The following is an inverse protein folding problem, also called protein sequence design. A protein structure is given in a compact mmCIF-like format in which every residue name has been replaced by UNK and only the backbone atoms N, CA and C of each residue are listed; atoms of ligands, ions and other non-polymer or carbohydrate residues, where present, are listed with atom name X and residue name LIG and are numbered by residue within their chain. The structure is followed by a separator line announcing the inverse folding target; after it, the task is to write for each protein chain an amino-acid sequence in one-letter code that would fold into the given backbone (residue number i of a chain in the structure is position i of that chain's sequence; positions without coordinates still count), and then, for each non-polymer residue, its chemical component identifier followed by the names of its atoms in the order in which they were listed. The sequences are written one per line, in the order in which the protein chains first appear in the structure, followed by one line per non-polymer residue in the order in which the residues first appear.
data_IF_979479848673
#
_entry.id   IF_979479848673
#
_cell.length_a   1.000
_cell.length_b   1.000
_cell.length_c   1.000
_cell.angle_alpha   90.00
_cell.angle_beta   90.00
_cell.angle_gamma   90.00
#
_symmetry.space_group_name_H-M   'P 1'
#
loop_
_entity.id
_entity.type
_entity.pdbx_description
1 polymer ?
#
# COMPACT_ATOMS: atom_id res chain seq x y z
N UNK A 1 41.83 -3.77 44.34
CA UNK A 1 41.82 -5.10 43.02
C UNK A 1 40.38 -4.81 42.22
N UNK A 2 40.51 -3.58 41.42
CA UNK A 2 39.43 -3.32 40.61
C UNK A 2 39.45 -3.80 39.32
N UNK A 3 38.34 -4.40 38.56
CA UNK A 3 38.41 -5.45 37.60
C UNK A 3 37.49 -4.68 36.47
N UNK A 4 38.09 -3.71 35.79
CA UNK A 4 37.62 -3.04 34.94
C UNK A 4 36.58 -4.04 33.81
N UNK A 5 35.37 -3.96 33.54
CA UNK A 5 34.54 -4.63 32.52
C UNK A 5 34.85 -3.80 31.24
N UNK A 6 35.24 -4.41 30.22
CA UNK A 6 35.65 -3.92 28.87
C UNK A 6 34.13 -4.19 28.44
N UNK A 7 33.39 -3.43 28.11
CA UNK A 7 32.16 -3.15 27.28
C UNK A 7 32.40 -3.45 25.86
N UNK A 8 31.97 -4.43 24.88
CA UNK A 8 32.54 -4.28 23.49
C UNK A 8 31.14 -4.23 22.88
N UNK A 9 30.69 -3.15 22.16
CA UNK A 9 30.11 -2.75 21.64
C UNK A 9 30.22 -3.22 20.30
N UNK A 10 29.54 -4.18 19.51
CA UNK A 10 29.34 -4.90 18.40
C UNK A 10 28.54 -4.20 17.63
N UNK A 11 29.15 -3.20 16.83
CA UNK A 11 28.66 -2.72 15.32
C UNK A 11 28.28 -3.87 14.68
N UNK A 12 26.77 -3.90 14.27
CA UNK A 12 26.13 -5.03 13.30
C UNK A 12 26.51 -3.86 12.10
N UNK A 13 27.61 -4.52 11.10
CA UNK A 13 26.69 -3.74 10.26
C UNK A 13 26.27 -4.52 9.56
N UNK A 14 24.72 -4.69 8.83
CA UNK A 14 23.93 -5.72 8.26
C UNK A 14 24.44 -5.44 6.82
N UNK A 15 25.28 -6.09 5.93
CA UNK A 15 25.73 -6.08 4.50
C UNK A 15 24.40 -6.24 3.94
N UNK A 16 24.10 -4.94 3.58
CA UNK A 16 22.80 -5.58 2.33
C UNK A 16 23.64 -5.67 1.14
N UNK A 17 23.63 -7.42 1.32
CA UNK A 17 23.73 -7.97 -0.48
C UNK A 17 22.69 -7.60 -1.43
N UNK A 18 22.60 -6.44 -2.53
CA UNK A 18 21.97 -6.77 -3.51
C UNK A 18 22.17 -7.78 -3.95
N UNK A 19 21.22 -8.65 -4.54
CA UNK A 19 21.75 -9.37 -5.46
C UNK A 19 20.59 -8.76 -6.69
N UNK A 20 21.24 -8.74 -7.52
CA UNK A 20 21.14 -7.81 -9.00
C UNK A 20 21.14 -9.64 -9.84
N UNK A 21 19.27 -9.75 -9.55
CA UNK A 21 18.85 -11.44 -10.30
C UNK A 21 17.59 -10.71 -10.94
N UNK A 22 17.56 -10.80 -12.11
CA UNK A 22 16.16 -10.36 -12.94
C UNK A 22 15.00 -11.00 -12.25
N UNK A 23 13.72 -10.40 -11.88
CA UNK A 23 12.30 -10.92 -11.98
C UNK A 23 11.73 -10.22 -10.33
N UNK A 24 11.88 -8.70 -10.69
CA UNK A 24 11.42 -7.61 -9.30
C UNK A 24 9.77 -8.11 -9.94
N UNK A 25 9.04 -9.28 -9.31
CA UNK A 25 7.89 -9.01 -9.15
C UNK A 25 7.30 -7.92 -8.06
N UNK A 26 6.31 -7.23 -8.35
CA UNK A 26 5.88 -6.44 -7.02
C UNK A 26 6.17 -7.20 -5.67
N UNK A 27 7.48 -6.45 -4.85
CA UNK A 27 7.53 -7.01 -3.57
C UNK A 27 6.96 -6.11 -2.75
N UNK A 28 5.84 -7.10 -1.63
CA UNK A 28 5.62 -6.18 -0.64
C UNK A 28 6.12 -6.79 0.35
N UNK A 29 6.39 -5.79 1.14
CA UNK A 29 6.57 -5.74 2.51
C UNK A 29 5.59 -5.06 3.70
N UNK A 30 4.87 -6.17 4.54
CA UNK A 30 4.43 -5.61 5.38
C UNK A 30 5.49 -4.96 7.04
N UNK A 31 4.83 -3.47 6.77
CA UNK A 31 6.08 -2.90 7.49
C UNK A 31 5.59 -2.56 9.04
N UNK A 32 4.37 -2.82 9.18
CA UNK A 32 3.94 -2.83 10.55
C UNK A 32 2.13 -2.86 10.50
N UNK A 33 1.38 -3.82 11.53
CA UNK A 33 -0.01 -4.04 11.74
C UNK A 33 -0.45 -3.82 13.20
N UNK A 34 -1.07 -3.22 13.15
CA UNK A 34 -2.14 -2.73 14.23
C UNK A 34 -3.50 -3.00 14.92
N UNK A 35 -4.01 -2.91 15.61
CA UNK A 35 -5.84 -3.13 15.89
C UNK A 35 -5.95 -1.63 17.05
N UNK A 36 -7.28 -1.37 16.29
CA UNK A 36 -7.77 -0.06 16.68
C UNK A 36 -9.13 -1.22 16.95
N UNK A 37 -9.64 -1.07 18.53
CA UNK A 37 -10.63 -2.21 19.08
C UNK A 37 -12.13 -1.06 18.57
N UNK A 38 -12.04 0.01 18.14
CA UNK A 38 -13.59 0.32 17.92
C UNK A 38 -12.36 1.74 16.62
N UNK A 39 -13.19 1.45 15.47
CA UNK A 39 -12.91 2.45 13.96
C UNK A 39 -13.85 2.56 13.28
N UNK A 40 -14.26 3.95 13.04
CA UNK A 40 -15.62 4.68 13.01
C UNK A 40 -14.55 4.49 11.14
N UNK A 41 -15.55 3.65 10.12
CA UNK A 41 -15.60 4.02 8.86
C UNK A 41 -16.51 4.57 8.10
N UNK A 42 -16.93 5.60 8.84
CA UNK A 42 -18.00 6.50 8.51
C UNK A 42 -19.32 6.07 7.88
N UNK A 43 -19.17 4.70 7.65
CA UNK A 43 -20.49 3.95 7.92
C UNK A 43 -21.57 3.61 9.19
N UNK A 44 -22.96 4.29 9.26
CA UNK A 44 -23.54 4.40 10.57
C UNK A 44 -24.54 2.95 10.16
N UNK A 45 -24.74 2.41 11.61
CA UNK A 45 -25.21 0.83 11.17
C UNK A 45 -25.46 -0.04 12.76
N UNK A 46 -26.12 -1.24 12.72
CA UNK A 46 -26.00 -1.98 14.04
C UNK A 46 -24.42 -2.70 13.82
N UNK A 47 -23.45 -2.91 14.95
CA UNK A 47 -22.26 -3.34 14.70
C UNK A 47 -21.49 -2.28 14.63
N UNK A 48 -21.44 -1.05 14.03
CA UNK A 48 -20.53 0.25 13.97
C UNK A 48 -20.33 0.79 15.53
N UNK A 49 -19.26 1.29 15.43
CA UNK A 49 -17.96 1.29 14.81
C UNK A 49 -17.35 -0.32 15.32
N UNK A 50 -16.41 -1.28 14.34
CA UNK A 50 -15.98 -2.21 14.45
C UNK A 50 -14.76 -2.27 14.48
N UNK A 51 -13.99 -3.46 15.09
CA UNK A 51 -12.43 -3.79 15.17
C UNK A 51 -11.65 -3.44 13.67
N UNK A 52 -10.84 -2.62 13.72
CA UNK A 52 -10.09 -2.49 12.45
C UNK A 52 -8.61 -3.00 12.25
N UNK A 53 -8.05 -3.59 11.54
CA UNK A 53 -6.73 -3.83 11.47
C UNK A 53 -5.97 -2.32 10.41
N UNK A 54 -5.02 -1.71 11.35
CA UNK A 54 -4.26 -1.32 10.54
C UNK A 54 -2.99 -1.72 10.03
N UNK A 55 -2.44 -1.22 8.37
CA UNK A 55 -1.43 -1.96 7.95
C UNK A 55 -0.67 -0.36 7.00
N UNK A 56 0.33 -0.89 7.34
CA UNK A 56 1.30 -0.31 6.49
C UNK A 56 2.61 -0.84 5.58
N UNK A 57 2.52 -0.64 4.31
CA UNK A 57 3.19 -1.49 3.41
C UNK A 57 4.30 -0.82 3.02
N UNK A 58 5.25 -1.02 2.52
CA UNK A 58 6.25 -0.66 1.28
C UNK A 58 6.34 -1.61 0.02
N UNK A 59 6.14 -1.44 -1.20
CA UNK A 59 5.94 -2.24 -2.21
C UNK A 59 6.51 -1.53 -3.70
N UNK A 60 7.00 -2.23 -4.50
CA UNK A 60 7.67 -1.57 -5.79
C UNK A 60 7.27 -2.12 -7.00
N UNK A 61 7.07 -1.04 -8.09
CA UNK A 61 6.14 -1.70 -9.09
C UNK A 61 6.71 -1.48 -10.34
N UNK A 62 7.25 -2.45 -11.26
CA UNK A 62 8.17 -2.15 -12.50
C UNK A 62 7.51 -1.39 -13.46
N UNK A 63 8.36 -0.85 -14.03
CA UNK A 63 7.20 0.21 -15.25
C UNK A 63 6.16 -1.10 -16.09
N UNK A 64 5.26 -0.21 -16.25
CA UNK A 64 3.82 -1.20 -16.71
C UNK A 64 3.03 -1.56 -15.71
N UNK A 65 3.97 -1.85 -14.34
CA UNK A 65 3.19 -2.72 -13.38
C UNK A 65 1.90 -1.71 -13.04
N UNK A 66 0.80 -2.95 -12.64
CA UNK A 66 -0.44 -2.01 -11.94
C UNK A 66 -0.85 -3.10 -10.61
N UNK A 67 -1.39 -1.97 -10.11
CA UNK A 67 -2.68 -2.33 -9.03
C UNK A 67 -3.99 -2.28 -9.77
N UNK A 68 -4.84 -3.36 -9.66
CA UNK A 68 -6.03 -3.09 -10.42
C UNK A 68 -6.71 -2.85 -10.02
N UNK A 69 -7.96 -2.20 -10.32
CA UNK A 69 -9.35 -1.79 -10.04
C UNK A 69 -9.88 -2.13 -8.63
N UNK A 70 -10.03 -1.32 -7.96
CA UNK A 70 -10.35 -1.81 -6.69
C UNK A 70 -11.00 -0.41 -5.93
N UNK A 71 -11.26 -1.16 -4.58
CA UNK A 71 -11.31 0.14 -3.51
C UNK A 71 -11.22 -0.26 -2.00
N UNK A 72 -11.10 0.50 -1.17
CA UNK A 72 -11.03 0.23 0.05
C UNK A 72 -12.39 0.98 1.13
N UNK A 73 -12.41 0.20 1.64
CA UNK A 73 -13.44 1.08 3.15
C UNK A 73 -13.08 1.49 3.99
N UNK A 74 -11.56 1.89 4.25
CA UNK A 74 -10.93 2.72 5.38
C UNK A 74 -10.05 4.04 4.00
N UNK A 75 -10.30 4.71 4.82
CA UNK A 75 -9.00 5.96 3.98
C UNK A 75 -7.84 5.67 3.89
N UNK A 76 -6.95 5.26 2.65
CA UNK A 76 -5.44 5.27 2.98
C UNK A 76 -4.70 6.17 2.33
N UNK A 77 -3.68 6.12 3.04
CA UNK A 77 -2.52 7.32 2.28
C UNK A 77 -1.69 6.27 1.17
N UNK A 78 -0.84 7.31 0.29
CA UNK A 78 -0.19 6.55 -0.37
C UNK A 78 1.20 7.81 -0.46
N UNK A 79 2.38 7.19 -0.68
CA UNK A 79 3.73 8.30 -0.84
C UNK A 79 4.54 7.68 -1.61
N UNK A 80 4.57 8.11 -2.75
CA UNK A 80 4.98 7.46 -3.91
C UNK A 80 7.01 8.25 -3.58
N UNK A 81 7.80 7.35 -3.11
CA UNK A 81 8.92 7.70 -2.37
C UNK A 81 9.95 7.77 -3.96
N UNK A 82 9.71 7.05 -4.69
CA UNK A 82 10.72 7.46 -6.03
C UNK A 82 9.88 6.73 -6.99
N UNK A 83 10.20 7.20 -8.50
CA UNK A 83 9.62 6.71 -9.62
C UNK A 83 8.25 7.81 -10.07
N UNK A 84 7.56 7.55 -10.72
CA UNK A 84 5.91 8.28 -11.43
C UNK A 84 5.09 7.23 -11.32
N UNK A 85 3.93 7.28 -11.12
CA UNK A 85 2.79 6.50 -10.99
C UNK A 85 1.23 7.42 -11.38
N UNK A 86 0.46 6.65 -12.20
CA UNK A 86 -0.74 7.61 -12.36
C UNK A 86 -2.02 6.89 -11.73
N UNK A 87 -2.55 7.06 -11.13
CA UNK A 87 -4.26 6.90 -10.59
C UNK A 87 -5.03 6.97 -11.60
N UNK A 88 -6.15 6.29 -11.68
CA UNK A 88 -7.44 6.49 -12.49
C UNK A 88 -8.54 6.33 -11.53
N UNK A 89 -9.33 6.94 -10.96
CA UNK A 89 -10.32 6.84 -10.22
C UNK A 89 -11.86 7.20 -10.89
N UNK A 90 -12.60 6.56 -10.53
CA UNK A 90 -13.95 6.69 -11.04
C UNK A 90 -14.83 8.18 -10.30
N UNK A 91 -15.31 8.96 -10.92
CA UNK A 91 -15.97 10.18 -10.72
C UNK A 91 -17.50 9.86 -11.18
N UNK A 92 -18.14 9.58 -10.36
CA UNK A 92 -19.82 9.02 -11.12
C UNK A 92 -19.98 7.58 -11.91
N UNK A 93 -20.64 7.24 -12.19
CA UNK A 93 -20.65 6.02 -13.06
C UNK A 93 -20.56 5.62 -14.15
N UNK A 94 -19.41 6.63 -14.80
CA UNK A 94 -19.14 6.87 -16.40
C UNK A 94 -17.82 7.16 -16.60
N UNK A 95 -17.36 8.01 -15.69
CA UNK A 95 -16.40 8.82 -16.19
C UNK A 95 -14.96 8.82 -15.07
N UNK A 96 -13.71 8.43 -15.71
CA UNK A 96 -12.79 8.13 -14.72
C UNK A 96 -11.91 9.79 -15.30
N UNK A 97 -11.03 10.11 -14.01
CA UNK A 97 -10.03 11.02 -14.11
C UNK A 97 -8.96 10.83 -13.74
N UNK A 98 -7.56 11.27 -14.34
CA UNK A 98 -6.46 10.30 -14.20
C UNK A 98 -5.82 11.15 -13.52
N UNK A 99 -4.34 11.25 -12.51
CA UNK A 99 -3.97 12.09 -11.77
C UNK A 99 -2.50 11.17 -12.01
N UNK A 100 -1.83 11.98 -12.07
CA UNK A 100 0.23 11.75 -12.51
C UNK A 100 0.80 12.04 -10.85
N UNK A 101 1.18 11.39 -10.14
CA UNK A 101 2.47 11.48 -9.36
C UNK A 101 3.92 11.73 -9.63
N UNK A 102 4.43 11.62 -8.74
CA UNK A 102 6.00 12.15 -9.14
C UNK A 102 6.43 11.91 -7.73
N UNK A 103 8.23 11.21 -8.02
CA UNK A 103 8.52 11.07 -6.41
C UNK A 103 8.35 12.12 -5.27
N UNK A 104 8.03 11.71 -4.28
CA UNK A 104 7.72 13.35 -3.17
C UNK A 104 7.11 13.67 -2.87
N UNK A 105 5.39 13.17 -3.88
CA UNK A 105 4.36 13.43 -3.66
C UNK A 105 3.78 12.28 -2.79
N UNK A 106 2.29 12.31 -2.24
CA UNK A 106 1.94 11.49 -1.66
C UNK A 106 0.12 12.43 -2.13
N UNK A 107 -0.95 11.30 -2.01
CA UNK A 107 -2.04 11.31 -2.34
C UNK A 107 -3.20 10.65 -1.30
N UNK A 108 -4.18 10.55 -1.35
CA UNK A 108 -5.43 10.10 -0.59
C UNK A 108 -6.34 9.32 -1.42
N UNK A 109 -6.36 8.14 -1.22
CA UNK A 109 -7.46 7.11 -2.19
C UNK A 109 -8.69 7.47 -0.56
N UNK A 110 -9.56 7.62 -1.03
CA UNK A 110 -10.98 8.16 -0.26
C UNK A 110 -11.98 6.56 0.11
N UNK A 111 -12.67 6.66 0.62
CA UNK A 111 -13.21 5.04 0.94
C UNK A 111 -13.96 5.05 0.29
N UNK A 112 -14.32 3.80 -0.28
CA UNK A 112 -15.47 3.41 -1.31
C UNK A 112 -15.16 4.14 -2.84
N UNK A 113 -14.01 4.75 -2.72
CA UNK A 113 -13.41 5.13 -4.36
C UNK A 113 -13.03 4.35 -4.73
N UNK A 114 -13.37 3.87 -6.27
CA UNK A 114 -13.20 3.07 -7.15
C UNK A 114 -11.86 3.81 -7.83
N UNK A 115 -10.66 2.52 -7.83
CA UNK A 115 -9.78 3.36 -8.61
C UNK A 115 -8.23 2.20 -8.63
N UNK A 116 -7.72 2.67 -9.80
CA UNK A 116 -6.70 1.58 -10.25
C UNK A 116 -5.11 2.65 -9.85
N UNK A 117 -3.99 2.16 -9.83
CA UNK A 117 -2.62 2.54 -9.61
C UNK A 117 -1.71 1.93 -10.53
N UNK A 118 -1.25 2.63 -11.78
CA UNK A 118 -0.04 2.05 -12.54
C UNK A 118 1.29 2.94 -12.57
N UNK A 119 2.59 2.14 -12.64
CA UNK A 119 3.86 2.70 -12.66
C UNK A 119 3.57 3.30 -14.23
N UNK A 120 3.53 4.55 -14.67
CA UNK A 120 3.52 5.04 -15.97
C UNK A 120 5.12 5.78 -16.46
N UNK A 121 6.26 5.60 -15.32
CA UNK A 121 7.55 5.82 -15.38
C UNK A 121 8.27 4.78 -16.15
N UNK A 122 9.64 5.22 -16.49
CA UNK A 122 11.03 4.00 -17.17
C UNK A 122 11.53 3.56 -16.02
N UNK A 123 11.46 3.89 -14.34
CA UNK A 123 11.84 3.55 -13.54
C UNK A 123 11.05 2.81 -12.63
N UNK A 124 11.88 2.12 -12.09
CA UNK A 124 11.14 1.30 -10.85
C UNK A 124 10.13 2.22 -9.76
N UNK A 125 8.99 2.23 -9.34
CA UNK A 125 8.50 3.10 -8.33
C UNK A 125 8.53 2.25 -7.08
N UNK A 126 8.64 3.09 -5.94
CA UNK A 126 8.83 3.11 -4.94
C UNK A 126 7.90 3.53 -3.85
N UNK A 127 6.89 2.79 -3.37
CA UNK A 127 5.87 3.29 -2.68
C UNK A 127 5.58 2.91 -1.34
N UNK A 128 5.02 4.04 -0.28
CA UNK A 128 4.51 3.10 0.87
C UNK A 128 2.86 3.80 1.02
N UNK A 129 2.37 2.38 1.04
CA UNK A 129 0.96 2.50 1.86
C UNK A 129 0.62 1.93 2.74
N UNK A 130 -0.99 3.55 3.24
CA UNK A 130 -0.86 2.67 4.52
C UNK A 130 -2.43 2.92 4.59
N UNK A 131 -3.44 1.81 5.50
CA UNK A 131 -4.81 2.22 5.74
C UNK A 131 -5.36 1.13 6.64
N UNK A 132 -6.31 1.63 7.15
CA UNK A 132 -7.31 0.60 7.97
C UNK A 132 -8.39 0.17 7.22
N UNK A 133 -8.49 -1.49 7.79
CA UNK A 133 -10.16 -1.95 6.85
C UNK A 133 -10.39 -2.78 8.20
N UNK A 134 -11.92 -3.26 8.34
CA UNK A 134 -12.57 -4.09 9.31
C UNK A 134 -11.55 -5.63 9.36
N UNK A 135 -11.29 -5.89 10.91
CA UNK A 135 -10.68 -7.07 10.96
C UNK A 135 -11.15 -8.65 10.50
N UNK A 136 -12.84 -8.31 10.21
CA UNK A 136 -13.48 -9.19 9.41
C UNK A 136 -13.01 -9.59 8.02
N UNK A 137 -12.42 -8.48 7.50
CA UNK A 137 -12.35 -8.05 5.86
C UNK A 137 -10.46 -8.99 5.84
N UNK A 138 -10.85 -10.19 4.77
CA UNK A 138 -10.08 -11.12 4.03
C UNK A 138 -8.58 -9.99 3.56
N UNK A 139 -7.55 -10.52 3.25
CA UNK A 139 -6.48 -10.43 2.28
C UNK A 139 -7.00 -10.98 0.97
N UNK A 140 -6.53 -10.22 0.03
CA UNK A 140 -6.52 -10.12 -1.39
C UNK A 140 -4.85 -10.31 -1.75
N UNK A 141 -4.79 -11.45 -2.93
CA UNK A 141 -3.98 -11.97 -3.23
C UNK A 141 -4.31 -11.29 -4.87
N UNK A 142 -3.16 -10.17 -5.50
CA UNK A 142 -2.86 -9.37 -6.77
C UNK A 142 -2.33 -10.14 -7.71
N UNK A 143 -0.99 -10.42 -7.25
CA UNK A 143 0.16 -11.24 -7.50
C UNK A 143 0.51 -12.51 -6.83
N UNK A 144 1.42 -13.25 -7.42
CA UNK A 144 1.99 -14.94 -6.30
C UNK A 144 3.18 -13.45 -5.55
N UNK A 145 2.71 -13.82 -4.08
CA UNK A 145 3.32 -13.05 -3.20
C UNK A 145 2.82 -11.61 -2.90
N UNK A 146 1.79 -10.88 -3.65
CA UNK A 146 1.59 -9.40 -3.06
C UNK A 146 -0.01 -9.70 -3.18
N UNK A 147 0.29 -9.50 -1.53
CA UNK A 147 -0.92 -9.30 -0.56
C UNK A 147 -1.39 -8.33 -0.07
N UNK A 148 -2.85 -8.00 -0.29
CA UNK A 148 -3.44 -6.72 0.88
C UNK A 148 -4.60 -7.06 1.06
N UNK A 149 -4.55 -6.57 2.70
CA UNK A 149 -5.89 -6.39 3.53
C UNK A 149 -6.64 -5.67 3.15
N UNK A 150 -8.34 -5.62 3.25
CA UNK A 150 -9.44 -4.50 3.25
C UNK A 150 -9.06 -3.94 1.39
N UNK A 151 -8.68 -4.45 0.73
CA UNK A 151 -8.31 -3.92 -1.12
C UNK A 151 -9.75 -5.03 -1.54
N UNK A 152 -10.68 -4.44 -1.96
CA UNK A 152 -11.77 -5.00 -2.84
C UNK A 152 -11.56 -5.02 -4.08
N UNK A 153 -11.39 -6.14 -4.97
CA UNK A 153 -10.82 -5.84 -6.44
C UNK A 153 -12.40 -5.60 -7.24
N UNK A 154 -12.77 -5.05 -7.75
CA UNK A 154 -14.01 -4.70 -9.27
C UNK A 154 -13.17 -5.06 -10.64
N UNK A 155 -14.16 -5.10 -11.51
CA UNK A 155 -13.84 -4.81 -13.15
C UNK A 155 -13.77 -3.61 -13.55
N UNK A 156 -13.02 -3.66 -13.94
CA UNK A 156 -12.79 -2.28 -14.96
C UNK A 156 -14.29 -1.53 -15.27
N UNK A 157 -14.00 -0.24 -14.95
CA UNK A 157 -14.93 0.20 -15.17
C UNK A 157 -15.22 0.99 -16.75
N UNK A 158 -16.35 1.13 -17.12
CA UNK A 158 -15.93 1.76 -19.16
C UNK A 158 -15.93 3.25 -18.53
N UNK A 159 -14.20 3.66 -19.15
CA UNK A 159 -14.13 4.87 -19.14
C UNK A 159 -14.44 5.30 -20.02
N UNK A 160 -15.00 6.57 -20.54
CA UNK A 160 -15.22 6.96 -21.51
C UNK A 160 -14.68 8.73 -21.72
#
# INVERSE_FOLDING_TARGET
MTRKRKLIVGTMIGLMTVLAGSAFALSNIALLLGTIPAYDFGVSGPGYPVPATVQIHAFTMKPGDAVPWHFHKGLSYVILVHGRLTEQHLVGPDKCVSEEFQSGSAFVESPGQVHSVKNTGDNVAVIWWATAFPQSDGVVEFAPGFKLGGVYPVPAPDCD
#
